data_IF_662066294596
#
_entry.id   IF_662066294596
#
_cell.length_a   1.000
_cell.length_b   1.000
_cell.length_c   1.000
_cell.angle_alpha   90.00
_cell.angle_beta   90.00
_cell.angle_gamma   90.00
#
_symmetry.space_group_name_H-M   'P 1'
#
loop_
_entity.id
_entity.type
_entity.pdbx_description
1 polymer ?
#
# COMPACT_ATOMS: atom_id res chain seq x y z
N UNK A 1 16.09 0.35 14.31
CA UNK A 1 15.15 0.96 14.86
C UNK A 1 14.05 0.90 14.17
N UNK A 2 13.23 0.64 14.24
CA UNK A 2 11.30 0.87 12.84
C UNK A 2 11.07 1.96 13.11
N UNK A 3 11.04 3.25 12.31
CA UNK A 3 10.28 4.16 12.57
C UNK A 3 9.22 3.83 12.37
N UNK A 4 7.81 4.67 12.88
CA UNK A 4 6.59 5.08 12.82
C UNK A 4 5.69 4.87 11.67
N UNK A 5 6.74 5.58 10.29
CA UNK A 5 5.79 5.37 9.15
C UNK A 5 6.24 4.14 8.78
N UNK A 6 7.43 2.98 8.61
CA UNK A 6 7.59 1.59 8.62
C UNK A 6 6.56 1.08 8.94
N UNK A 7 6.31 1.25 10.39
CA UNK A 7 4.79 0.78 11.12
C UNK A 7 4.04 0.80 10.42
N UNK A 8 3.17 1.88 10.37
CA UNK A 8 2.29 2.33 9.64
C UNK A 8 2.06 2.20 8.42
N UNK A 9 2.95 2.07 7.49
CA UNK A 9 3.30 1.12 6.23
C UNK A 9 3.27 0.01 5.94
N UNK A 10 3.51 -1.08 7.41
CA UNK A 10 3.64 -2.17 7.76
C UNK A 10 2.04 -2.64 8.22
N UNK A 11 1.39 -1.83 8.49
CA UNK A 11 -0.21 -2.09 8.73
C UNK A 11 -0.78 -2.26 7.79
N UNK A 12 -0.74 -0.52 7.09
CA UNK A 12 -1.47 -0.29 5.89
C UNK A 12 -1.42 -1.75 4.77
N UNK A 13 -0.25 -2.59 4.47
CA UNK A 13 0.25 -3.53 3.94
C UNK A 13 -0.96 -4.66 4.44
N UNK A 14 -0.55 -5.02 5.44
CA UNK A 14 -1.82 -5.99 6.44
C UNK A 14 -3.32 -5.68 5.79
N UNK A 15 -3.54 -4.41 6.39
CA UNK A 15 -4.86 -4.03 5.44
C UNK A 15 -5.40 -4.15 4.25
N UNK A 16 -4.49 -3.64 3.44
CA UNK A 16 -4.48 -4.54 2.05
C UNK A 16 -4.45 -5.68 1.52
N UNK A 17 -4.01 -6.18 2.53
CA UNK A 17 -4.02 -7.72 1.97
C UNK A 17 -5.62 -8.26 3.01
N UNK A 18 -6.09 -7.77 3.79
CA UNK A 18 -7.89 -8.42 3.96
C UNK A 18 -8.32 -7.85 2.83
N UNK A 19 -8.95 -6.61 2.47
CA UNK A 19 -9.02 -6.56 1.26
C UNK A 19 -9.20 -7.61 -0.24
N UNK A 20 -8.18 -8.23 -0.25
CA UNK A 20 -8.30 -9.40 -1.06
C UNK A 20 -8.75 -10.48 -0.48
N UNK A 21 -8.34 -10.59 0.26
CA UNK A 21 -8.77 -11.93 1.12
C UNK A 21 -9.97 -12.61 1.52
N UNK A 22 -11.34 -11.02 1.25
CA UNK A 22 -12.48 -11.13 1.69
C UNK A 22 -12.86 -11.24 0.01
N UNK A 23 -12.15 -11.31 -1.23
CA UNK A 23 -12.93 -11.36 -2.47
C UNK A 23 -12.17 -12.35 -2.80
N UNK A 24 -12.00 -12.99 -1.90
CA UNK A 24 -11.57 -14.82 -1.99
C UNK A 24 -10.39 -14.97 -3.34
N UNK A 25 -9.91 -13.91 -3.73
CA UNK A 25 -8.52 -13.57 -4.29
C UNK A 25 -7.59 -14.65 -3.83
N UNK A 26 -6.63 -14.82 -5.02
CA UNK A 26 -5.70 -15.96 -5.01
C UNK A 26 -4.93 -16.02 -4.05
N UNK A 27 -4.35 -17.52 -3.35
CA UNK A 27 -3.51 -17.58 -2.44
C UNK A 27 -2.08 -17.09 -2.96
N UNK A 28 -2.00 -16.91 -3.92
CA UNK A 28 -0.22 -16.29 -4.43
C UNK A 28 -0.63 -14.43 -4.29
N UNK A 29 -1.05 -14.26 -4.10
CA UNK A 29 -1.67 -12.77 -3.59
C UNK A 29 -0.15 -12.21 -2.12
N UNK A 30 0.97 -11.48 -3.68
CA UNK A 30 1.93 -11.11 -2.83
C UNK A 30 1.99 -9.25 -2.98
N UNK A 31 1.82 -9.05 -1.58
CA UNK A 31 1.94 -7.52 -1.19
C UNK A 31 3.37 -7.57 -1.04
N UNK A 32 4.28 -6.79 -1.12
CA UNK A 32 5.44 -6.32 -0.92
C UNK A 32 5.26 -4.76 -0.74
N UNK A 33 5.62 -4.46 0.58
CA UNK A 33 5.80 -3.17 1.48
C UNK A 33 7.45 -2.52 0.94
N UNK A 34 8.04 -1.10 0.32
CA UNK A 34 9.24 -1.23 0.63
C UNK A 34 9.01 0.24 1.15
N UNK A 35 9.78 0.69 2.18
CA UNK A 35 10.00 2.60 2.55
C UNK A 35 11.36 2.70 2.04
N UNK A 36 11.50 3.77 1.28
CA UNK A 36 12.74 4.11 0.67
C UNK A 36 13.15 5.88 1.70
N UNK A 37 14.42 6.21 2.11
CA UNK A 37 14.68 7.14 3.13
C UNK A 37 15.53 7.73 1.49
N UNK A 38 15.35 8.97 1.88
CA UNK A 38 16.00 9.76 1.28
C UNK A 38 16.88 10.94 2.28
N UNK A 39 17.80 12.21 1.94
CA UNK A 39 18.36 12.52 2.28
C UNK A 39 17.96 13.45 3.33
N UNK A 40 16.64 13.79 3.12
CA UNK A 40 16.14 14.63 4.49
C UNK A 40 14.99 13.21 5.16
N UNK A 41 14.87 12.20 5.45
CA UNK A 41 14.24 10.99 6.27
C UNK A 41 13.24 10.46 4.53
N UNK A 42 12.21 9.41 5.68
CA UNK A 42 11.24 9.03 4.65
C UNK A 42 10.87 9.70 3.51
N UNK A 43 10.79 9.45 2.20
CA UNK A 43 10.73 10.12 0.93
C UNK A 43 9.38 9.85 0.65
N UNK A 44 9.30 8.20 0.43
CA UNK A 44 8.41 7.02 0.06
C UNK A 44 7.92 5.95 0.60
N UNK A 45 7.04 5.43 0.60
CA UNK A 45 6.45 3.66 1.13
C UNK A 45 5.47 3.28 -0.12
N UNK A 46 6.29 2.21 -0.70
CA UNK A 46 6.00 1.50 -2.30
C UNK A 46 4.84 0.36 -1.10
N UNK A 47 4.12 0.26 -1.99
CA UNK A 47 2.98 -0.81 -1.75
C UNK A 47 2.51 -1.27 -3.21
N UNK A 48 3.19 -2.81 -3.48
CA UNK A 48 3.46 -3.72 -5.00
C UNK A 48 2.44 -5.03 -4.54
N UNK A 49 1.22 -5.60 -5.47
CA UNK A 49 0.38 -6.12 -5.85
C UNK A 49 1.20 -6.80 -6.84
N UNK A 50 0.08 -7.98 -7.53
CA UNK A 50 0.67 -8.87 -8.48
C UNK A 50 -0.69 -9.11 -9.16
N UNK A 51 -1.45 -8.98 -8.51
CA UNK A 51 -3.22 -8.72 -9.16
C UNK A 51 -3.66 -7.86 -9.60
N UNK A 52 -4.66 -7.92 -10.64
CA UNK A 52 -5.43 -6.95 -11.22
C UNK A 52 -6.04 -5.91 -10.15
N UNK A 53 -6.27 -5.03 -10.23
CA UNK A 53 -7.26 -3.84 -9.11
C UNK A 53 -8.75 -3.44 -10.37
N UNK A 54 -9.89 -4.17 -9.15
CA UNK A 54 -11.05 -3.76 -9.52
C UNK A 54 -11.19 -2.09 -9.04
N UNK A 55 -12.32 -1.48 -9.62
CA UNK A 55 -12.58 -0.32 -9.22
C UNK A 55 -12.53 0.07 -7.50
N UNK A 56 -13.52 -1.11 -7.27
CA UNK A 56 -14.25 -1.24 -5.79
C UNK A 56 -12.40 -1.54 -4.72
N UNK A 57 -11.45 -2.33 -4.92
CA UNK A 57 -10.28 -2.45 -4.98
C UNK A 57 -9.52 -1.03 -4.25
N UNK A 58 -9.59 -0.65 -5.67
CA UNK A 58 -8.91 1.02 -5.38
C UNK A 58 -9.41 1.40 -4.35
N UNK A 59 -11.19 1.75 -4.58
CA UNK A 59 -12.14 2.23 -3.43
C UNK A 59 -11.15 2.00 -2.10
N UNK A 60 -11.53 0.83 -1.60
CA UNK A 60 -10.99 -0.09 -0.23
C UNK A 60 -10.19 0.73 0.15
N UNK A 61 -8.63 0.36 -0.94
CA UNK A 61 -7.74 0.63 -0.36
C UNK A 61 -7.27 2.38 -0.17
N UNK A 62 -7.88 3.38 -1.06
CA UNK A 62 -8.11 4.65 -0.52
C UNK A 62 -8.69 5.48 0.45
N UNK A 63 -10.02 4.13 1.43
CA UNK A 63 -10.04 4.55 2.59
C UNK A 63 -8.99 4.26 3.79
N UNK A 64 -8.38 2.49 3.32
CA UNK A 64 -7.69 2.78 4.45
C UNK A 64 -6.26 3.50 4.10
N UNK A 65 -5.96 4.21 3.23
CA UNK A 65 -4.88 4.98 3.44
C UNK A 65 -5.46 6.22 4.22
N UNK A 66 -6.40 6.30 3.66
CA UNK A 66 -6.96 8.18 5.20
C UNK A 66 -7.42 7.30 5.78
N UNK A 67 -7.92 6.07 6.62
CA UNK A 67 -7.76 5.29 7.94
C UNK A 67 -5.84 5.62 8.40
N UNK A 68 -5.45 5.66 7.79
CA UNK A 68 -4.47 5.44 8.23
C UNK A 68 -3.11 6.76 8.59
N UNK A 69 -4.16 8.04 8.50
CA UNK A 69 -3.18 9.66 8.48
C UNK A 69 -2.61 9.76 6.68
N UNK A 70 -2.27 8.65 5.85
CA UNK A 70 -1.68 8.90 4.97
C UNK A 70 -2.23 10.40 3.70
N UNK A 71 -1.92 11.27 3.68
CA UNK A 71 -2.54 12.58 3.56
C UNK A 71 -2.53 13.09 2.49
N UNK A 72 -0.74 12.52 1.88
CA UNK A 72 -0.15 12.76 0.27
C UNK A 72 -0.36 11.44 -0.38
N UNK A 73 -0.80 10.82 -0.77
CA UNK A 73 -0.77 9.26 -1.99
C UNK A 73 -1.29 9.56 -3.01
N UNK A 74 -0.49 8.92 -4.01
CA UNK A 74 -0.59 8.64 -5.15
C UNK A 74 -0.26 7.08 -5.25
N UNK A 75 -1.59 6.83 -6.18
CA UNK A 75 -1.99 5.48 -6.93
C UNK A 75 -1.70 5.22 -8.18
N UNK A 76 -0.52 4.08 -8.64
CA UNK A 76 -0.38 4.02 -9.64
C UNK A 76 -0.38 2.75 -10.27
N UNK A 77 -1.25 2.95 -11.31
CA UNK A 77 -1.15 1.12 -12.30
C UNK A 77 0.25 0.83 -12.88
N UNK A 78 0.69 0.14 -12.43
CA UNK A 78 2.12 -0.02 -13.56
C UNK A 78 1.97 -1.83 -13.69
N UNK A 79 1.70 -2.28 -14.90
CA UNK A 79 1.55 -3.65 -15.72
C UNK A 79 0.93 -4.42 -14.83
N UNK A 80 0.07 -4.18 -14.47
CA UNK A 80 -0.82 -5.65 -13.17
C UNK A 80 -0.40 -5.24 -11.73
N UNK A 81 0.56 -4.14 -11.57
CA UNK A 81 1.22 -3.96 -10.23
C UNK A 81 0.17 -2.97 -9.55
N UNK A 82 -0.01 -2.87 -8.34
CA UNK A 82 -0.02 -1.46 -7.82
C UNK A 82 1.11 -1.09 -7.26
N UNK A 83 1.21 0.54 -7.15
CA UNK A 83 2.23 1.18 -6.46
C UNK A 83 1.38 2.23 -5.89
N UNK A 84 1.24 2.31 -4.29
CA UNK A 84 1.06 3.33 -3.69
C UNK A 84 2.41 4.24 -3.29
N UNK A 85 2.09 5.38 -3.35
CA UNK A 85 3.51 6.33 -2.77
C UNK A 85 2.66 6.82 -1.84
N UNK A 86 3.52 6.71 -0.59
CA UNK A 86 2.86 7.65 0.30
C UNK A 86 4.31 8.58 0.39
N UNK A 87 3.74 9.80 0.72
CA UNK A 87 4.60 11.17 1.01
C UNK A 87 4.44 11.59 2.51
N UNK A 88 5.80 12.24 2.81
CA UNK A 88 5.39 12.57 4.66
C UNK A 88 4.56 14.20 4.73
#
# INVERSE_FOLDING_TARGET
METELQRKTNRLKEDIAYVFKDDKQDPELCIKSSVSFGNKGIKEAKIITNIELTSLHIQKIQALITLHNFNDYRIKRSGGALRILLTK
#
